data_IF_744259994614
#
_entry.id   IF_744259994614
#
_cell.length_a   1.000
_cell.length_b   1.000
_cell.length_c   1.000
_cell.angle_alpha   90.00
_cell.angle_beta   90.00
_cell.angle_gamma   90.00
#
_symmetry.space_group_name_H-M   'P 1'
#
loop_
_entity.id
_entity.type
_entity.pdbx_description
1 polymer ?
#
# COMPACT_ATOMS: atom_id res chain seq x y z
N UNK A 1 -11.01 -11.05 6.27
CA UNK A 1 -9.34 -10.00 6.59
C UNK A 1 -9.24 -9.95 4.91
N UNK A 2 -9.93 -9.58 4.34
CA UNK A 2 -9.82 -9.42 2.56
C UNK A 2 -9.35 -8.17 2.26
N UNK A 3 -9.02 -7.15 3.24
CA UNK A 3 -8.65 -5.55 2.75
C UNK A 3 -6.53 -5.59 3.56
N UNK A 4 -6.69 -6.41 4.56
CA UNK A 4 -5.28 -6.89 5.09
C UNK A 4 -4.53 -7.37 3.62
N UNK A 5 -4.99 -8.23 3.29
CA UNK A 5 -3.93 -9.60 2.50
C UNK A 5 -4.17 -8.08 0.83
N UNK A 6 -4.77 -7.26 0.52
CA UNK A 6 -4.39 -6.17 -0.48
C UNK A 6 -3.73 -4.72 -0.30
N UNK A 7 -3.88 -5.14 1.49
CA UNK A 7 -2.78 -3.82 1.70
C UNK A 7 -1.28 -4.19 1.61
N UNK A 8 -1.02 -5.35 2.01
CA UNK A 8 0.10 -6.09 2.21
C UNK A 8 0.55 -5.88 0.59
N UNK A 9 -0.03 -6.95 -0.44
CA UNK A 9 0.29 -6.70 -1.61
C UNK A 9 0.83 -5.90 -2.09
N UNK A 10 -0.13 -4.42 -1.77
CA UNK A 10 0.31 -3.09 -1.80
C UNK A 10 1.34 -2.77 -1.77
N UNK A 11 2.16 -3.13 -0.90
CA UNK A 11 2.92 -2.50 -0.15
C UNK A 11 4.43 -3.17 -0.44
N UNK A 12 4.21 -4.95 -1.05
CA UNK A 12 5.46 -5.50 -1.69
C UNK A 12 5.20 -4.77 -2.87
N UNK A 13 4.20 -4.05 -4.26
CA UNK A 13 4.60 -3.91 -5.09
C UNK A 13 5.24 -2.79 -4.77
N UNK A 14 4.90 -2.01 -4.21
CA UNK A 14 5.40 -0.37 -3.86
C UNK A 14 7.16 0.01 -3.02
N UNK A 15 7.18 -1.31 -2.32
CA UNK A 15 8.86 -1.39 -2.20
C UNK A 15 9.39 -2.13 -3.46
N UNK A 16 8.82 -3.38 -3.65
CA UNK A 16 10.23 -3.71 -4.80
C UNK A 16 10.05 -2.58 -6.12
N UNK A 17 9.21 -1.15 -6.46
CA UNK A 17 8.89 -0.27 -7.86
C UNK A 17 10.16 0.38 -7.28
N UNK A 18 10.13 0.76 -5.83
CA UNK A 18 10.72 1.57 -5.58
C UNK A 18 12.82 1.09 -5.29
N UNK A 19 12.60 -0.18 -5.13
CA UNK A 19 14.03 -1.02 -5.41
C UNK A 19 14.29 -0.96 -6.78
N UNK A 20 13.60 -1.07 -7.52
CA UNK A 20 14.03 -1.42 -9.06
C UNK A 20 13.92 -0.19 -9.28
N UNK A 21 13.69 0.97 -9.25
CA UNK A 21 13.93 2.55 -9.21
C UNK A 21 15.46 3.10 -8.36
N UNK A 22 15.70 2.57 -7.85
CA UNK A 22 16.58 2.67 -6.66
C UNK A 22 16.69 4.08 -5.70
N UNK A 23 15.31 4.12 -5.31
CA UNK A 23 14.30 5.38 -4.46
C UNK A 23 14.98 5.16 -3.14
N UNK A 24 14.87 5.44 -2.04
CA UNK A 24 15.61 5.74 -1.14
C UNK A 24 14.27 6.22 -0.18
N UNK A 25 12.96 6.76 -0.66
CA UNK A 25 12.24 7.02 -0.21
C UNK A 25 10.75 7.19 -0.80
N UNK A 26 9.11 6.30 -0.42
CA UNK A 26 8.34 6.88 -1.27
C UNK A 26 7.62 8.07 -0.53
N UNK A 27 7.22 9.00 -1.16
CA UNK A 27 6.88 9.90 -0.96
C UNK A 27 4.80 10.19 -1.00
N UNK A 28 4.45 9.13 -1.80
CA UNK A 28 3.07 9.07 -2.13
C UNK A 28 2.41 7.86 -2.93
N UNK A 29 1.79 7.62 -2.67
CA UNK A 29 0.85 6.08 -3.60
C UNK A 29 -0.48 6.89 -3.62
N UNK A 30 -0.68 6.64 -5.05
CA UNK A 30 -2.48 6.88 -5.23
C UNK A 30 -2.72 5.65 -5.61
N UNK A 31 -4.04 5.36 -4.97
CA UNK A 31 -4.98 4.43 -5.74
C UNK A 31 -6.22 4.69 -5.71
N UNK A 32 -6.38 3.91 -7.22
CA UNK A 32 -7.73 3.99 -7.72
C UNK A 32 -8.62 2.63 -7.13
N UNK A 33 -9.93 3.11 -6.45
CA UNK A 33 -10.88 2.06 -5.47
C UNK A 33 -11.79 1.91 -6.51
N UNK A 34 -11.93 0.90 -6.68
CA UNK A 34 -13.67 0.57 -7.58
C UNK A 34 -14.58 0.77 -7.24
N UNK A 35 -15.76 1.15 -7.43
CA UNK A 35 -17.25 1.23 -6.83
C UNK A 35 -17.65 0.11 -6.33
N UNK A 36 -17.05 -0.78 -7.17
CA UNK A 36 -18.29 -2.18 -6.84
C UNK A 36 -16.93 -3.47 -6.17
N UNK A 37 -16.35 -2.59 -5.91
CA UNK A 37 -15.45 -3.90 -5.19
C UNK A 37 -15.41 -4.04 -3.64
N UNK A 38 -16.17 -2.83 -3.17
CA UNK A 38 -16.95 -3.37 -1.75
C UNK A 38 -15.43 -3.23 -0.95
N UNK A 39 -14.48 -2.48 -1.11
CA UNK A 39 -13.51 -2.00 -0.40
C UNK A 39 -13.74 -0.66 0.77
N UNK A 40 -13.31 -0.77 1.90
CA UNK A 40 -13.17 -0.09 2.68
C UNK A 40 -11.89 0.83 2.77
N UNK A 41 -11.83 2.30 1.83
CA UNK A 41 -10.59 3.27 1.96
C UNK A 41 -9.92 3.07 2.98
N UNK A 42 -10.70 3.47 4.05
CA UNK A 42 -9.88 4.10 5.02
C UNK A 42 -9.68 2.45 6.06
N UNK A 43 -10.25 1.21 5.83
CA UNK A 43 -9.84 0.01 6.47
C UNK A 43 -7.92 -0.21 5.85
N UNK A 44 -7.78 0.25 4.36
CA UNK A 44 -6.86 0.17 3.54
C UNK A 44 -5.61 1.26 4.14
N UNK A 45 -5.90 2.61 4.45
CA UNK A 45 -4.86 3.61 5.03
C UNK A 45 -4.49 3.12 6.49
N UNK A 46 -5.39 2.71 7.37
CA UNK A 46 -5.11 2.11 8.63
C UNK A 46 -4.07 1.23 8.45
N UNK A 47 -4.53 -0.31 7.81
CA UNK A 47 -4.02 -1.31 7.25
C UNK A 47 -2.50 -0.67 7.26
N UNK A 48 -2.13 0.03 6.11
CA UNK A 48 -1.19 0.63 5.07
C UNK A 48 0.03 1.03 6.32
N UNK A 49 -0.60 2.17 7.34
CA UNK A 49 -0.09 2.78 7.89
C UNK A 49 0.86 1.59 8.95
N UNK A 50 0.12 0.72 9.47
CA UNK A 50 1.02 -0.31 10.26
C UNK A 50 1.70 -1.41 9.49
N UNK A 51 1.70 -1.46 8.28
CA UNK A 51 2.66 -2.37 7.68
C UNK A 51 3.86 -1.73 7.35
N UNK A 52 3.06 0.02 7.00
CA UNK A 52 4.68 0.47 6.10
C UNK A 52 5.71 1.08 7.75
N UNK A 53 5.19 0.57 8.57
CA UNK A 53 6.28 1.07 10.04
C UNK A 53 7.38 0.22 9.56
N UNK A 54 8.99 0.96 9.63
CA UNK A 54 10.13 0.30 9.33
C UNK A 54 10.48 0.06 7.78
N UNK A 55 9.48 0.52 7.24
CA UNK A 55 9.84 0.31 5.43
C UNK A 55 10.17 2.05 5.06
N UNK A 56 10.54 1.84 3.45
CA UNK A 56 10.77 3.29 2.88
C UNK A 56 9.71 4.20 2.73
N UNK A 57 8.74 3.16 2.95
CA UNK A 57 6.93 3.96 2.41
C UNK A 57 6.48 4.46 3.80
#
# INVERSE_FOLDING_TARGET
MHELAITESLLTIALDQARAAGAGRIVSIRLKVGELTGYVPEAVETNFRVLSAGTIA
#
